data_IF_960346130604
#
_entry.id   IF_960346130604
#
_cell.length_a   1.000
_cell.length_b   1.000
_cell.length_c   1.000
_cell.angle_alpha   90.00
_cell.angle_beta   90.00
_cell.angle_gamma   90.00
#
_symmetry.space_group_name_H-M   'P 1'
#
loop_
_entity.id
_entity.type
_entity.pdbx_description
1 polymer ?
#
# COMPACT_ATOMS: atom_id res chain seq x y z
N UNK A 1 35.89 -54.97 33.28
CA UNK A 1 35.48 -53.76 33.23
C UNK A 1 34.97 -53.62 32.19
N UNK A 2 33.40 -53.95 32.21
CA UNK A 2 32.83 -53.84 31.39
C UNK A 2 30.71 -53.99 31.55
N UNK A 3 30.49 -53.11 32.04
CA UNK A 3 29.08 -53.16 31.98
C UNK A 3 28.23 -52.11 31.71
N UNK A 4 28.36 -51.50 30.06
CA UNK A 4 27.66 -50.34 29.75
C UNK A 4 26.50 -51.18 29.46
N UNK A 5 25.69 -50.80 30.70
CA UNK A 5 24.06 -51.30 30.41
C UNK A 5 23.18 -50.87 29.62
N UNK A 6 23.05 -50.66 28.59
CA UNK A 6 22.45 -50.15 27.29
C UNK A 6 20.91 -50.40 28.00
N UNK A 7 20.45 -48.59 28.44
CA UNK A 7 19.26 -48.46 28.78
C UNK A 7 17.84 -49.17 27.75
N UNK A 8 17.16 -49.78 28.27
CA UNK A 8 16.15 -50.42 27.97
C UNK A 8 15.17 -49.44 27.54
N UNK A 9 14.74 -48.97 26.16
CA UNK A 9 13.81 -48.17 26.30
C UNK A 9 12.57 -48.55 26.90
N UNK A 10 11.84 -47.57 27.41
CA UNK A 10 10.26 -47.88 28.09
C UNK A 10 9.10 -48.07 26.94
N UNK A 11 8.17 -49.04 26.78
CA UNK A 11 7.24 -48.79 25.88
C UNK A 11 6.61 -47.50 25.35
N UNK A 12 6.86 -46.31 26.33
CA UNK A 12 6.17 -45.16 26.27
C UNK A 12 7.35 -44.66 25.13
N UNK A 13 8.48 -44.88 25.03
CA UNK A 13 9.16 -44.66 23.90
C UNK A 13 9.66 -45.05 22.98
N UNK A 14 8.93 -46.17 22.53
CA UNK A 14 8.83 -47.19 21.71
C UNK A 14 7.60 -46.56 20.67
N UNK A 15 6.33 -46.52 21.46
CA UNK A 15 4.94 -46.59 20.92
C UNK A 15 4.46 -45.07 20.97
N UNK A 16 4.71 -44.60 19.74
CA UNK A 16 3.99 -42.99 19.83
C UNK A 16 2.31 -43.55 20.18
N UNK A 17 2.65 -42.81 21.47
CA UNK A 17 1.00 -42.78 22.14
C UNK A 17 0.33 -41.68 20.87
N UNK A 18 -1.19 -42.13 20.51
CA UNK A 18 -1.92 -40.92 19.73
C UNK A 18 -1.95 -39.58 20.54
N UNK A 19 -1.79 -38.55 19.14
CA UNK A 19 -1.58 -37.62 19.64
C UNK A 19 -3.17 -37.27 20.68
N UNK A 20 -3.34 -36.65 21.67
CA UNK A 20 -4.49 -36.51 22.64
C UNK A 20 -4.88 -35.11 21.64
N UNK A 21 -6.23 -35.29 21.68
CA UNK A 21 -6.94 -33.77 21.25
C UNK A 21 -6.18 -32.83 22.31
N UNK A 22 -5.97 -32.00 21.90
CA UNK A 22 -5.40 -30.43 23.06
C UNK A 22 -6.92 -30.10 23.15
N UNK A 23 -6.37 -29.37 24.52
CA UNK A 23 -7.79 -29.03 25.75
C UNK A 23 -7.76 -27.25 25.03
N UNK A 24 -8.95 -26.95 25.17
CA UNK A 24 -9.60 -25.82 25.19
C UNK A 24 -8.43 -25.00 25.74
N UNK A 25 -7.99 -24.75 26.56
CA UNK A 25 -6.98 -23.67 27.53
C UNK A 25 -5.37 -24.01 26.33
N UNK A 26 -5.23 -25.12 25.88
CA UNK A 26 -4.27 -25.15 24.90
C UNK A 26 -4.54 -24.83 23.88
N UNK A 27 -5.89 -24.28 22.94
CA UNK A 27 -5.98 -24.29 21.85
C UNK A 27 -6.13 -22.53 21.92
N UNK A 28 -6.80 -22.07 22.93
CA UNK A 28 -6.95 -20.29 23.05
C UNK A 28 -5.23 -19.74 23.63
N UNK A 29 -4.57 -20.42 24.44
CA UNK A 29 -2.98 -20.25 24.50
C UNK A 29 -2.43 -20.36 23.15
N UNK A 30 -2.48 -21.19 21.73
CA UNK A 30 -1.76 -21.34 21.23
C UNK A 30 -2.21 -20.01 20.05
N UNK A 31 -3.48 -19.66 19.62
CA UNK A 31 -4.36 -18.68 19.24
C UNK A 31 -3.58 -17.27 20.26
N UNK A 32 -3.07 -17.15 20.75
CA UNK A 32 -2.79 -16.51 21.53
C UNK A 32 -1.73 -15.65 21.44
N UNK A 33 -0.57 -17.10 21.22
CA UNK A 33 1.06 -17.00 20.55
C UNK A 33 0.59 -16.88 19.26
N UNK A 34 0.38 -17.33 18.47
CA UNK A 34 0.02 -17.17 16.89
C UNK A 34 -0.17 -15.74 16.98
N UNK A 35 -1.11 -14.89 17.57
CA UNK A 35 -1.46 -13.54 17.53
C UNK A 35 -0.28 -12.46 17.77
N UNK A 36 0.16 -13.28 19.20
CA UNK A 36 1.47 -12.31 19.51
C UNK A 36 2.72 -12.13 18.58
N UNK A 37 3.04 -13.64 17.57
CA UNK A 37 4.02 -13.57 16.45
C UNK A 37 3.29 -12.59 15.48
N UNK A 38 2.05 -12.49 15.18
CA UNK A 38 1.22 -11.61 14.22
C UNK A 38 1.94 -10.02 14.29
N UNK A 39 1.80 -10.14 15.90
CA UNK A 39 1.74 -8.83 16.19
C UNK A 39 3.35 -8.20 16.48
N UNK A 40 4.36 -9.20 16.37
CA UNK A 40 5.93 -8.96 16.65
C UNK A 40 6.45 -9.02 15.08
N UNK A 41 6.22 -9.87 14.47
CA UNK A 41 6.76 -10.34 13.37
C UNK A 41 5.89 -9.80 11.74
N UNK A 42 6.96 -9.76 10.54
CA UNK A 42 6.30 -9.65 9.17
C UNK A 42 5.57 -10.83 8.59
N UNK A 43 4.68 -10.85 8.30
CA UNK A 43 3.98 -11.78 7.58
C UNK A 43 4.58 -12.20 6.19
N UNK A 44 5.22 -11.70 5.93
CA UNK A 44 6.38 -12.08 4.52
C UNK A 44 7.70 -12.27 5.09
N UNK A 45 8.55 -11.28 5.44
CA UNK A 45 9.90 -11.83 5.83
C UNK A 45 10.62 -12.33 7.04
N UNK A 46 9.19 -12.65 8.04
CA UNK A 46 9.41 -13.56 9.78
C UNK A 46 9.90 -12.59 10.62
N UNK A 47 10.62 -11.51 10.24
CA UNK A 47 11.84 -10.47 10.71
C UNK A 47 10.74 -9.86 11.73
N UNK A 48 11.29 -9.30 12.93
CA UNK A 48 10.44 -7.90 13.31
C UNK A 48 10.10 -7.05 13.21
N UNK A 49 9.22 -6.74 13.36
CA UNK A 49 8.08 -5.15 12.73
C UNK A 49 9.29 -4.23 13.21
N UNK A 50 9.39 -3.21 12.11
CA UNK A 50 9.59 -1.65 12.26
C UNK A 50 8.87 -1.08 12.66
N UNK A 51 8.82 -0.64 14.00
CA UNK A 51 7.37 0.17 14.50
C UNK A 51 7.59 1.52 13.54
N UNK A 52 8.60 2.16 13.07
CA UNK A 52 8.03 3.45 12.06
C UNK A 52 8.01 3.42 10.32
N UNK A 53 8.03 1.89 10.17
CA UNK A 53 7.57 1.84 8.52
C UNK A 53 6.69 0.37 8.76
N UNK A 54 6.00 0.18 9.73
CA UNK A 54 4.67 -1.12 9.29
C UNK A 54 4.12 -0.37 8.69
N UNK A 55 3.55 -1.51 7.28
CA UNK A 55 2.68 -1.25 6.53
C UNK A 55 1.65 -1.97 6.59
N UNK A 56 0.02 -2.23 6.55
CA UNK A 56 -0.84 -3.13 6.41
C UNK A 56 -1.50 -3.60 4.71
N UNK A 57 -2.22 -4.79 4.77
CA UNK A 57 -2.70 -5.07 4.01
C UNK A 57 -4.27 -5.03 4.37
N UNK A 58 -5.04 -5.31 2.96
CA UNK A 58 -6.43 -5.36 3.27
C UNK A 58 -7.29 -6.25 3.97
N UNK A 59 -6.44 -7.37 4.45
CA UNK A 59 -6.67 -8.76 5.46
C UNK A 59 -5.99 -8.22 6.90
N UNK A 60 -5.28 -6.94 7.25
CA UNK A 60 -4.96 -6.46 8.59
C UNK A 60 -3.88 -6.94 8.56
N UNK A 61 -2.89 -8.44 7.77
CA UNK A 61 -1.62 -8.42 8.07
C UNK A 61 -0.39 -7.16 8.28
N UNK A 62 0.63 -7.77 8.72
CA UNK A 62 1.33 -6.20 9.08
C UNK A 62 2.85 -6.67 8.05
N UNK A 63 3.22 -5.86 7.71
CA UNK A 63 4.54 -6.27 7.40
C UNK A 63 5.79 -5.17 7.23
N UNK A 64 6.73 -5.18 7.01
CA UNK A 64 8.17 -4.08 7.29
C UNK A 64 7.64 -3.64 5.25
N UNK A 65 7.79 -2.13 5.56
CA UNK A 65 7.63 -1.23 4.14
C UNK A 65 8.93 -2.03 3.54
N UNK A 66 10.38 -2.49 3.78
CA UNK A 66 11.15 -2.63 3.09
C UNK A 66 11.11 -4.15 2.48
N UNK A 67 10.23 -4.69 2.92
CA UNK A 67 10.33 -6.73 2.94
C UNK A 67 9.27 -6.30 1.47
N UNK A 68 8.08 -5.47 1.79
CA UNK A 68 6.92 -5.24 0.58
C UNK A 68 7.76 -4.94 -0.94
N UNK A 69 8.70 -3.76 -0.63
CA UNK A 69 10.04 -3.12 -1.54
C UNK A 69 10.45 -4.36 -2.02
N UNK A 70 11.68 -4.71 -1.46
CA UNK A 70 11.70 -6.14 -2.09
C UNK A 70 11.40 -7.29 -2.43
N UNK A 71 10.80 -7.40 -2.32
CA UNK A 71 9.06 -8.33 -2.68
C UNK A 71 8.89 -8.25 -3.95
N UNK A 72 8.24 -6.87 -3.87
CA UNK A 72 7.63 -6.03 -5.17
C UNK A 72 8.84 -5.99 -6.74
N UNK A 73 10.07 -5.68 -6.58
CA UNK A 73 10.82 -5.78 -6.61
C UNK A 73 11.35 -7.32 -7.93
N UNK A 74 11.87 -7.26 -9.35
CA UNK A 74 12.18 -8.86 -9.72
C UNK A 74 13.58 -9.06 -9.15
N UNK A 75 13.49 -10.13 -7.99
CA UNK A 75 14.42 -10.90 -7.57
C UNK A 75 14.20 -12.61 -8.01
N UNK A 76 15.42 -12.95 -8.44
CA UNK A 76 15.71 -14.44 -8.71
C UNK A 76 14.97 -15.60 -7.34
N UNK A 77 14.57 -14.66 -6.01
CA UNK A 77 14.87 -15.27 -4.92
C UNK A 77 13.33 -16.10 -4.97
N UNK A 78 13.18 -17.15 -4.98
CA UNK A 78 12.22 -18.54 -4.62
C UNK A 78 12.05 -18.44 -3.16
N UNK A 79 11.38 -17.34 -3.12
CA UNK A 79 10.39 -17.05 -1.83
C UNK A 79 9.56 -17.98 -1.76
N UNK A 80 9.05 -18.82 -1.10
CA UNK A 80 7.22 -19.76 -1.33
C UNK A 80 6.33 -18.69 -1.00
N UNK A 81 6.18 -17.76 -0.32
CA UNK A 81 5.71 -16.63 0.14
C UNK A 81 6.41 -15.03 -0.27
N UNK A 82 5.09 -14.88 -1.64
CA UNK A 82 5.55 -13.33 -2.45
C UNK A 82 4.25 -12.71 -1.95
N UNK A 83 4.40 -11.68 -2.17
CA UNK A 83 3.08 -10.33 -2.03
C UNK A 83 2.33 -10.58 -2.93
N UNK A 84 2.96 -11.33 -4.71
CA UNK A 84 2.03 -11.56 -5.18
C UNK A 84 0.69 -12.90 -4.56
N UNK A 85 1.13 -14.00 -3.59
CA UNK A 85 0.44 -14.88 -3.49
C UNK A 85 -0.59 -13.93 -2.51
N UNK A 86 -0.07 -13.37 -1.39
CA UNK A 86 -1.04 -12.65 -0.95
C UNK A 86 -1.76 -11.32 -1.12
N UNK A 87 -1.83 -11.11 -2.72
CA UNK A 87 -2.68 -10.41 -3.10
C UNK A 87 -2.06 -8.82 -3.14
N UNK A 88 -1.12 -8.82 -2.97
CA UNK A 88 -0.11 -7.20 -3.07
C UNK A 88 0.29 -7.12 -4.64
N UNK A 89 -0.09 -6.09 -5.40
CA UNK A 89 0.27 -6.24 -6.75
C UNK A 89 1.29 -4.96 -6.72
N UNK A 90 0.88 -3.61 -5.97
CA UNK A 90 1.30 -2.71 -5.76
C UNK A 90 1.31 -1.89 -4.50
N UNK A 91 2.44 -0.82 -4.51
CA UNK A 91 2.30 -0.42 -2.60
C UNK A 91 0.94 0.32 -2.49
N UNK A 92 -0.26 0.44 -3.72
CA UNK A 92 -1.13 1.27 -3.54
C UNK A 92 -1.99 -0.22 -2.52
N UNK A 93 -1.88 -1.17 -3.07
CA UNK A 93 -2.32 -2.46 -2.10
C UNK A 93 -2.14 -2.51 -0.65
N UNK A 94 -1.47 -1.51 -0.06
CA UNK A 94 -0.83 -1.62 1.02
C UNK A 94 -1.30 -0.21 1.92
N UNK A 95 -1.58 -0.01 2.90
CA UNK A 95 -1.36 0.95 3.37
C UNK A 95 -0.70 1.39 4.74
N UNK A 96 0.07 2.11 4.54
CA UNK A 96 1.27 2.80 6.02
C UNK A 96 0.90 3.08 7.16
N UNK A 97 0.77 2.65 8.06
CA UNK A 97 0.77 2.67 9.89
C UNK A 97 1.14 3.83 10.18
N UNK A 98 0.32 4.39 10.82
CA UNK A 98 0.77 5.65 11.85
C UNK A 98 0.73 5.24 13.27
N UNK A 99 1.74 4.97 14.13
CA UNK A 99 0.98 4.50 15.49
C UNK A 99 1.44 5.21 16.63
N UNK A 100 1.21 5.54 17.37
CA UNK A 100 1.84 6.07 18.19
C UNK A 100 2.43 5.28 19.51
N UNK A 101 3.25 5.27 20.04
CA UNK A 101 4.27 4.41 20.70
C UNK A 101 4.70 5.48 22.00
N UNK A 102 4.64 4.21 23.00
CA UNK A 102 5.16 4.54 24.22
C UNK A 102 6.31 3.82 24.94
N UNK A 103 7.76 4.12 24.37
CA UNK A 103 8.85 3.37 24.08
C UNK A 103 8.54 2.38 23.09
N UNK A 104 9.06 0.95 23.37
CA UNK A 104 8.59 0.23 22.16
C UNK A 104 7.27 -0.60 22.04
N UNK A 105 6.71 -0.06 22.70
CA UNK A 105 5.49 -0.47 22.78
C UNK A 105 3.97 0.33 21.53
N UNK A 106 3.44 -0.79 21.19
CA UNK A 106 2.23 0.34 20.18
C UNK A 106 1.21 0.89 21.31
N UNK A 107 0.34 1.79 21.33
CA UNK A 107 -0.46 2.49 22.01
C UNK A 107 -1.58 3.18 21.51
N UNK A 108 -2.54 3.08 21.87
CA UNK A 108 -4.13 4.07 21.05
C UNK A 108 -3.80 4.98 21.73
N UNK A 109 -3.56 6.25 20.72
CA UNK A 109 -3.51 7.94 21.08
C UNK A 109 -4.86 8.23 21.62
N UNK A 110 -5.70 7.52 21.92
CA UNK A 110 -7.23 7.75 22.47
C UNK A 110 -7.21 7.61 23.66
N UNK A 111 -7.25 5.64 23.94
CA UNK A 111 -7.70 5.19 24.94
C UNK A 111 -6.56 5.25 26.00
N UNK A 112 -5.33 5.22 25.77
CA UNK A 112 -3.58 4.99 26.10
C UNK A 112 -4.01 3.59 26.58
N UNK A 113 -4.46 2.51 25.77
CA UNK A 113 -4.09 0.89 25.96
C UNK A 113 -3.37 0.89 25.09
N UNK A 114 -2.24 -0.20 25.82
CA UNK A 114 -1.33 -1.09 25.06
C UNK A 114 -1.88 -1.68 23.77
N UNK A 115 -1.65 -1.76 22.26
CA UNK A 115 -2.27 -2.25 21.35
C UNK A 115 -1.32 -3.35 20.79
N UNK A 116 -1.99 -4.60 20.90
CA UNK A 116 -1.35 -5.57 20.64
C UNK A 116 -2.22 -7.46 20.55
N UNK A 117 -1.84 -8.39 21.07
CA UNK A 117 -3.06 -9.84 20.43
C UNK A 117 -4.23 -9.51 21.89
N UNK A 118 -4.12 -8.96 23.20
CA UNK A 118 -5.04 -8.82 23.83
C UNK A 118 -6.12 -7.97 23.67
N UNK A 119 -5.73 -6.68 22.96
CA UNK A 119 -6.59 -5.55 22.46
C UNK A 119 -7.02 -5.57 20.69
N UNK A 120 -7.98 -5.69 20.38
CA UNK A 120 -8.33 -5.28 19.12
C UNK A 120 -8.07 -4.07 19.06
N UNK A 121 -6.84 -3.88 17.73
CA UNK A 121 -6.67 -2.85 17.47
C UNK A 121 -7.23 -2.63 15.82
N UNK A 122 -7.54 -1.24 15.29
CA UNK A 122 -8.08 -0.65 13.94
C UNK A 122 -7.14 0.11 13.58
N UNK A 123 -7.31 0.24 12.73
CA UNK A 123 -6.68 1.59 11.87
C UNK A 123 -7.82 1.87 10.25
N UNK A 124 -7.47 3.34 10.13
CA UNK A 124 -8.17 4.21 9.20
C UNK A 124 -7.55 4.26 7.78
N UNK A 125 -8.73 4.06 6.88
CA UNK A 125 -8.02 4.56 5.38
C UNK A 125 -9.13 5.59 4.79
N UNK A 126 -7.99 6.59 4.37
CA UNK A 126 -7.12 6.46 3.91
C UNK A 126 -5.56 7.14 4.30
N UNK A 127 -6.10 7.63 6.08
CA UNK A 127 -4.54 8.14 7.02
C UNK A 127 -4.10 7.79 7.42
N UNK A 128 -4.04 6.14 7.96
CA UNK A 128 -3.28 5.26 8.20
C UNK A 128 -3.20 5.06 9.47
N UNK A 129 -3.82 6.14 10.52
CA UNK A 129 -3.96 6.20 12.03
C UNK A 129 -4.34 4.90 12.87
N UNK A 130 -4.04 4.69 13.82
CA UNK A 130 -4.14 3.12 14.33
C UNK A 130 -4.89 3.71 15.62
N UNK A 131 -6.14 3.00 15.92
CA UNK A 131 -6.66 2.81 17.27
C UNK A 131 -7.19 1.39 17.94
N UNK A 132 -7.47 2.01 19.07
CA UNK A 132 -8.36 0.68 19.83
C UNK A 132 -9.57 0.36 19.26
N UNK A 133 -9.89 -0.85 18.92
CA UNK A 133 -11.20 -0.88 18.37
C UNK A 133 -12.44 -0.35 19.20
N UNK A 134 -12.36 -0.76 20.76
CA UNK A 134 -13.47 -0.19 21.52
C UNK A 134 -13.22 1.22 21.48
N UNK A 135 -12.48 2.23 21.51
CA UNK A 135 -11.98 3.43 21.05
C UNK A 135 -13.07 4.16 19.89
N UNK A 136 -13.00 3.40 18.66
CA UNK A 136 -13.77 3.88 18.26
C UNK A 136 -15.28 3.63 17.76
N UNK A 137 -15.41 2.56 18.61
CA UNK A 137 -17.02 2.23 19.06
C UNK A 137 -17.88 3.30 19.56
N UNK A 138 -16.96 3.73 20.64
CA UNK A 138 -17.34 5.05 21.61
C UNK A 138 -17.59 5.94 20.97
N UNK A 139 -16.22 7.18 19.61
CA UNK A 139 -16.32 7.83 19.55
C UNK A 139 -17.31 8.09 18.11
N UNK A 140 -17.75 7.26 17.63
CA UNK A 140 -18.60 7.33 16.17
C UNK A 140 -18.22 8.36 15.27
N UNK A 141 -17.35 9.10 15.14
CA UNK A 141 -16.95 9.94 14.33
C UNK A 141 -16.62 9.66 13.22
N UNK A 142 -17.61 10.26 12.05
CA UNK A 142 -16.59 10.18 10.45
C UNK A 142 -15.12 10.75 10.31
N UNK A 143 -14.59 11.31 10.66
CA UNK A 143 -13.12 12.29 10.89
C UNK A 143 -12.48 11.49 11.92
N UNK A 144 -11.24 11.13 11.30
CA UNK A 144 -10.19 11.04 12.40
C UNK A 144 -9.43 11.48 13.54
N UNK A 145 -9.41 11.02 14.21
CA UNK A 145 -9.28 11.82 15.75
C UNK A 145 -8.12 12.68 15.94
N UNK A 146 -7.04 11.99 15.22
CA UNK A 146 -5.62 12.48 15.27
C UNK A 146 -5.25 13.68 13.91
N UNK A 147 -5.88 13.22 12.87
CA UNK A 147 -5.58 14.29 11.71
C UNK A 147 -6.61 14.99 10.77
N UNK A 148 -8.49 14.54 11.30
CA UNK A 148 -9.47 15.59 10.27
C UNK A 148 -9.95 15.16 9.49
N UNK A 149 -8.85 13.89 8.89
CA UNK A 149 -9.36 13.10 7.42
C UNK A 149 -10.57 12.37 7.28
N UNK A 150 -11.52 12.54 6.96
CA UNK A 150 -13.07 12.06 6.87
C UNK A 150 -12.95 10.42 6.37
N UNK A 151 -13.74 9.29 6.81
CA UNK A 151 -13.64 8.22 6.47
C UNK A 151 -15.15 7.53 6.66
N UNK A 152 -15.73 6.24 5.77
CA UNK A 152 -16.32 5.50 5.92
C UNK A 152 -16.35 4.74 7.12
N UNK A 153 -17.64 3.89 7.59
CA UNK A 153 -17.19 2.80 9.09
C UNK A 153 -16.97 1.47 7.92
N UNK A 154 -17.12 1.72 6.52
CA UNK A 154 -16.50 0.62 5.82
C UNK A 154 -15.19 0.66 5.75
N UNK A 155 -14.33 1.87 6.04
CA UNK A 155 -13.13 1.97 5.80
C UNK A 155 -12.28 1.70 7.00
N UNK A 156 -12.56 1.15 8.39
CA UNK A 156 -12.03 1.08 9.57
C UNK A 156 -12.43 -0.27 8.99
N UNK A 157 -10.34 -1.09 8.98
CA UNK A 157 -9.26 -2.10 9.12
C UNK A 157 -9.41 -2.65 10.44
N UNK A 158 -9.61 -3.96 10.83
CA UNK A 158 -9.25 -4.79 11.83
C UNK A 158 -7.59 -4.80 11.90
N UNK A 159 -6.72 -5.12 12.39
CA UNK A 159 -5.25 -5.30 12.47
C UNK A 159 -5.24 -6.98 13.24
N UNK A 160 -4.66 -7.55 12.15
CA UNK A 160 -4.22 -8.95 12.72
C UNK A 160 -5.47 -9.60 13.01
N UNK A 161 -7.03 -9.83 12.67
CA UNK A 161 -8.19 -10.31 11.86
C UNK A 161 -8.07 -11.48 12.26
N UNK A 162 -8.29 -11.91 13.70
CA UNK A 162 -8.61 -13.21 14.29
C UNK A 162 -10.01 -13.66 14.28
N UNK A 163 -11.29 -13.12 14.34
CA UNK A 163 -12.17 -14.05 14.24
C UNK A 163 -12.58 -13.90 12.47
N UNK A 164 -13.34 -14.90 12.31
CA UNK A 164 -14.12 -15.09 11.08
C UNK A 164 -14.89 -13.66 10.69
N UNK A 165 -15.72 -13.86 11.40
CA UNK A 165 -16.79 -12.22 11.04
C UNK A 165 -15.85 -11.04 11.17
N UNK A 166 -14.30 -10.52 11.39
CA UNK A 166 -13.71 -9.95 11.00
C UNK A 166 -13.09 -10.14 9.41
N UNK A 167 -12.93 -11.22 9.18
CA UNK A 167 -12.39 -11.55 7.94
C UNK A 167 -13.34 -11.28 6.83
N UNK A 168 -15.00 -11.91 6.97
CA UNK A 168 -15.67 -12.09 5.99
C UNK A 168 -16.30 -10.61 5.32
N UNK A 169 -16.02 -9.90 6.88
CA UNK A 169 -16.35 -8.04 6.63
C UNK A 169 -14.78 -7.49 6.05
N UNK A 170 -13.89 -7.98 5.90
CA UNK A 170 -12.94 -7.26 4.98
C UNK A 170 -12.70 -7.81 3.84
N UNK A 171 -13.22 -9.08 3.51
CA UNK A 171 -13.18 -9.33 2.12
C UNK A 171 -15.14 -9.14 1.72
N UNK A 172 -15.70 -8.72 1.94
CA UNK A 172 -17.23 -8.23 1.70
C UNK A 172 -16.58 -7.05 0.92
N UNK A 173 -15.57 -5.96 1.46
CA UNK A 173 -15.61 -4.53 1.49
C UNK A 173 -14.40 -4.36 0.56
N UNK A 174 -13.37 -5.40 0.55
CA UNK A 174 -12.13 -5.69 -1.58
C UNK A 174 -13.12 -6.20 -2.46
N UNK A 175 -14.38 -6.98 -2.39
CA UNK A 175 -15.36 -7.12 -3.36
C UNK A 175 -15.90 -5.53 -3.97
N UNK A 176 -16.42 -5.10 -2.85
CA UNK A 176 -17.17 -3.87 -3.14
C UNK A 176 -15.92 -2.74 -3.75
N UNK A 177 -14.54 -2.52 -3.22
CA UNK A 177 -14.12 -1.74 -3.71
C UNK A 177 -13.32 -2.44 -5.20
N UNK A 178 -13.14 -3.43 -5.36
CA UNK A 178 -12.57 -4.03 -6.75
C UNK A 178 -13.92 -3.79 -7.50
N UNK A 179 -15.52 -3.37 -7.26
CA UNK A 179 -16.67 -3.19 -8.13
C UNK A 179 -16.18 -2.10 -8.81
N UNK A 180 -15.59 -1.04 -7.92
CA UNK A 180 -15.47 0.65 -8.11
C UNK A 180 -14.41 0.53 -8.69
N UNK A 181 -13.42 -0.39 -9.26
CA UNK A 181 -11.66 -0.05 -9.80
C UNK A 181 -10.76 0.67 -8.71
N UNK A 182 -10.92 0.45 -7.51
CA UNK A 182 -10.35 1.36 -5.99
C UNK A 182 -9.57 -0.01 -5.48
N UNK A 183 -8.17 0.32 -5.08
CA UNK A 183 -7.29 -0.85 -4.54
C UNK A 183 -7.80 -0.43 -2.96
N UNK A 184 -6.96 -0.98 -2.09
CA UNK A 184 -7.33 -0.79 -0.47
C UNK A 184 -7.29 0.26 0.33
N UNK A 185 -6.21 1.17 -0.70
CA UNK A 185 -5.89 2.74 -0.48
C UNK A 185 -7.05 3.60 -0.44
N UNK A 186 -8.16 3.36 -1.19
CA UNK A 186 -9.08 3.88 -1.53
C UNK A 186 -8.31 4.64 -3.35
N UNK A 187 -7.10 4.09 -3.88
CA UNK A 187 -6.12 5.00 -5.33
C UNK A 187 -6.90 4.16 -6.42
N UNK A 188 -7.28 4.77 -7.86
CA UNK A 188 -7.16 3.80 -8.35
C UNK A 188 -6.53 2.48 -8.85
N UNK A 189 -7.02 1.75 -9.40
CA UNK A 189 -6.71 0.36 -9.64
C UNK A 189 -6.02 1.05 -10.97
N UNK A 190 -4.42 0.11 -11.37
CA UNK A 190 -3.98 0.69 -12.81
C UNK A 190 -3.73 -0.47 -13.42
N UNK A 191 -4.41 -1.77 -12.70
CA UNK A 191 -4.30 -3.13 -13.81
C UNK A 191 -5.02 -3.31 -14.42
N UNK A 192 -6.42 -2.45 -14.43
CA UNK A 192 -7.74 -2.21 -15.44
C UNK A 192 -7.32 -1.86 -16.54
N UNK A 193 -6.40 -0.28 -16.59
CA UNK A 193 -5.55 -0.06 -17.43
C UNK A 193 -5.13 -0.49 -18.39
N UNK A 194 -4.12 -1.84 -17.65
CA UNK A 194 -3.39 -2.54 -18.38
C UNK A 194 -4.15 -4.09 -19.15
N UNK A 195 -5.57 -4.14 -18.95
CA UNK A 195 -5.87 -5.32 -19.38
C UNK A 195 -6.83 -4.19 -20.89
N UNK A 196 -6.78 -2.80 -20.66
CA UNK A 196 -7.43 -2.40 -22.28
C UNK A 196 -6.44 -2.29 -22.37
N UNK A 197 -5.17 -1.83 -22.52
CA UNK A 197 -3.63 -1.76 -23.11
C UNK A 197 -3.20 -2.91 -23.78
N UNK A 198 -3.82 -4.12 -24.39
CA UNK A 198 -3.49 -5.07 -25.00
C UNK A 198 -4.23 -4.52 -26.41
N UNK A 199 -4.37 -3.36 -26.41
CA UNK A 199 -5.29 -2.61 -28.14
C UNK A 199 -4.85 -1.26 -27.45
N UNK A 200 -4.09 -0.45 -28.07
CA UNK A 200 -3.96 0.89 -28.64
C UNK A 200 -3.77 1.82 -27.39
N UNK A 201 -2.43 2.31 -27.59
CA UNK A 201 -2.14 3.88 -27.03
C UNK A 201 -2.45 4.59 -25.90
N UNK A 202 -1.31 5.18 -25.33
CA UNK A 202 -1.05 5.83 -23.95
C UNK A 202 -1.57 7.23 -24.18
N UNK A 203 -2.66 7.57 -23.78
CA UNK A 203 -2.96 8.96 -23.00
C UNK A 203 -3.65 9.10 -21.38
N UNK A 204 -3.33 10.27 -20.91
CA UNK A 204 -3.12 10.48 -19.95
C UNK A 204 -4.53 10.95 -19.23
N UNK A 205 -4.28 11.29 -17.51
CA UNK A 205 -5.11 12.22 -17.25
C UNK A 205 -4.87 12.09 -15.74
N UNK A 206 -3.88 12.58 -15.16
CA UNK A 206 -3.59 13.62 -14.34
C UNK A 206 -3.80 15.14 -14.17
N UNK A 207 -5.19 15.78 -14.25
CA UNK A 207 -5.09 17.28 -14.15
C UNK A 207 -6.17 18.05 -13.40
N UNK A 208 -6.30 18.09 -12.00
CA UNK A 208 -6.76 18.88 -11.41
C UNK A 208 -6.02 19.27 -10.45
N UNK A 209 -5.65 20.88 -10.45
CA UNK A 209 -5.54 21.91 -9.36
C UNK A 209 -4.84 22.67 -9.80
N UNK A 210 -5.67 24.36 -8.99
CA UNK A 210 -5.65 25.58 -9.52
C UNK A 210 -6.15 26.07 -10.83
N UNK A 211 -6.81 27.32 -10.42
CA UNK A 211 -7.86 27.99 -11.45
C UNK A 211 -7.20 29.02 -12.24
N UNK A 212 -8.44 29.40 -13.00
CA UNK A 212 -8.28 30.62 -13.63
C UNK A 212 -7.35 31.85 -14.73
N UNK A 213 -7.75 31.89 -15.95
CA UNK A 213 -8.19 33.06 -16.73
C UNK A 213 -7.64 32.94 -18.07
N UNK A 214 -8.41 33.43 -18.87
CA UNK A 214 -8.41 34.40 -20.39
C UNK A 214 -7.07 33.52 -21.05
N UNK A 215 -8.00 33.88 -22.70
CA UNK A 215 -6.92 34.19 -23.36
C UNK A 215 -6.90 33.27 -25.10
N UNK A 216 -8.28 32.89 -25.58
CA UNK A 216 -8.44 32.50 -26.69
C UNK A 216 -7.81 32.91 -27.88
N UNK A 217 -6.64 32.24 -28.64
CA UNK A 217 -6.58 32.20 -30.52
C UNK A 217 -5.55 30.94 -30.61
N UNK A 218 -6.14 30.54 -31.55
CA UNK A 218 -5.34 29.61 -32.28
C UNK A 218 -3.99 29.85 -32.79
N UNK A 219 -3.52 29.05 -32.92
CA UNK A 219 -2.02 29.07 -33.50
C UNK A 219 -2.22 27.40 -33.97
N UNK A 220 -2.16 27.87 -35.38
CA UNK A 220 -1.64 27.04 -36.02
C UNK A 220 -0.15 26.01 -35.59
N UNK A 221 -0.32 24.81 -35.56
CA UNK A 221 1.00 24.10 -35.18
C UNK A 221 1.59 23.78 -36.49
N UNK A 222 2.83 24.35 -36.26
CA UNK A 222 3.81 24.07 -37.20
C UNK A 222 4.45 22.39 -37.07
N UNK A 223 4.56 21.99 -38.66
CA UNK A 223 4.41 20.74 -38.72
C UNK A 223 5.95 20.13 -37.63
N UNK A 224 7.13 21.57 -37.98
CA UNK A 224 8.48 20.97 -37.49
C UNK A 224 8.46 20.84 -35.49
N UNK A 225 7.38 21.00 -34.94
CA UNK A 225 6.96 20.69 -33.75
C UNK A 225 6.27 19.10 -33.28
N UNK A 226 6.36 18.38 -34.47
CA UNK A 226 4.70 17.24 -34.03
C UNK A 226 5.75 16.12 -33.14
N UNK A 227 7.00 16.12 -33.43
CA UNK A 227 7.58 15.16 -32.93
C UNK A 227 7.92 15.34 -30.90
N UNK A 228 7.66 16.15 -30.75
CA UNK A 228 7.72 16.84 -28.66
C UNK A 228 6.89 16.46 -28.14
N UNK A 229 7.52 15.53 -27.58
CA UNK A 229 6.05 14.78 -26.70
C UNK A 229 6.05 15.78 -25.37
N UNK A 230 6.44 16.31 -25.60
CA UNK A 230 6.77 17.33 -24.04
C UNK A 230 6.60 18.95 -24.10
N UNK A 231 5.25 19.11 -23.75
CA UNK A 231 4.11 20.46 -24.01
C UNK A 231 5.18 21.60 -23.70
N UNK A 232 6.06 21.68 -22.57
CA UNK A 232 6.77 22.44 -22.16
C UNK A 232 8.21 22.82 -23.45
N UNK A 233 8.85 21.84 -23.63
CA UNK A 233 9.60 22.13 -24.69
C UNK A 233 9.19 22.15 -25.53
N UNK A 234 7.97 21.90 -26.15
CA UNK A 234 7.27 22.01 -27.50
C UNK A 234 6.66 23.83 -27.35
N UNK A 235 6.15 24.21 -26.47
CA UNK A 235 6.36 25.97 -26.39
C UNK A 235 7.39 26.32 -26.01
N UNK A 236 8.29 26.02 -25.74
CA UNK A 236 9.72 26.51 -26.22
C UNK A 236 9.88 27.11 -27.34
N UNK A 237 10.38 25.94 -28.11
CA UNK A 237 10.78 25.31 -29.41
C UNK A 237 9.92 26.20 -30.27
N UNK A 238 8.78 26.50 -29.73
CA UNK A 238 7.69 27.59 -31.37
C UNK A 238 8.30 28.75 -30.69
N UNK A 239 8.28 29.31 -29.71
CA UNK A 239 8.71 30.60 -29.55
C UNK A 239 10.40 30.72 -30.27
N UNK A 240 11.27 30.05 -29.66
CA UNK A 240 12.44 30.54 -30.53
C UNK A 240 12.18 30.09 -31.95
N UNK A 241 11.55 28.94 -32.75
CA UNK A 241 11.21 28.77 -34.29
C UNK A 241 10.87 30.58 -35.06
N UNK A 242 9.64 31.40 -34.41
CA UNK A 242 9.07 32.17 -34.35
C UNK A 242 9.63 33.36 -34.66
N UNK A 243 10.59 33.37 -33.65
CA UNK A 243 11.71 34.77 -33.01
C UNK A 243 12.94 34.31 -34.19
N UNK A 244 13.46 33.42 -34.93
CA UNK A 244 14.76 33.19 -35.83
C UNK A 244 13.99 33.57 -37.08
N UNK A 245 12.53 32.86 -37.38
CA UNK A 245 11.83 33.56 -38.61
C UNK A 245 11.73 34.59 -38.82
N UNK A 246 11.42 35.58 -37.36
CA UNK A 246 11.56 36.76 -37.51
C UNK A 246 12.95 37.51 -38.02
N UNK A 247 13.55 37.15 -37.60
CA UNK A 247 14.78 37.52 -37.27
C UNK A 247 15.75 37.18 -38.77
N UNK A 248 15.17 36.44 -39.20
CA UNK A 248 15.49 35.80 -40.82
C UNK A 248 15.17 36.62 -42.23
N UNK A 249 13.55 36.96 -41.57
CA UNK A 249 12.82 38.15 -42.58
C UNK A 249 13.48 39.41 -42.35
N UNK A 250 13.98 39.53 -40.91
CA UNK A 250 14.36 41.40 -41.32
C UNK A 250 15.76 41.26 -41.95
N UNK A 251 16.63 40.07 -41.76
CA UNK A 251 17.80 40.19 -42.34
C UNK A 251 17.62 40.02 -44.26
N UNK A 252 16.74 39.23 -44.60
CA UNK A 252 16.15 39.44 -46.25
C UNK A 252 16.04 40.88 -46.31
N UNK A 253 15.28 41.35 -45.47
CA UNK A 253 14.30 42.85 -45.83
C UNK A 253 15.57 43.82 -46.17
N UNK A 254 16.36 43.49 -44.88
CA UNK A 254 17.72 44.95 -45.04
C UNK A 254 18.72 44.34 -46.33
N UNK A 255 18.75 43.05 -46.57
CA UNK A 255 19.35 42.58 -47.67
C UNK A 255 18.81 43.05 -48.97
N UNK A 256 17.50 43.03 -49.39
CA UNK A 256 16.92 43.76 -50.47
C UNK A 256 16.67 45.26 -50.26
N UNK A 257 16.99 46.00 -49.12
CA UNK A 257 16.75 47.15 -49.31
C UNK A 257 18.42 47.63 -49.43
N UNK A 258 19.51 47.16 -49.02
CA UNK A 258 21.15 46.72 -50.31
C UNK A 258 20.76 47.00 -51.38
N UNK A 259 20.19 46.41 -52.12
CA UNK A 259 20.68 46.30 -53.47
C UNK A 259 19.50 47.11 -54.68
N UNK A 260 18.85 48.29 -54.10
CA UNK A 260 18.41 48.71 -54.87
C UNK A 260 19.15 50.40 -53.96
#
# INVERSE_FOLDING_TARGET
MGNDGGSIPKRRELVKNAARAPTVSELKATALESLAHAWAHCALSGEPLDLDTVVSDWRGRLYNYEAILKGLMPSDDTNDVTPSSLGIKSLRDVAKLKVSKNGDKWVCPISMKELGPAVKAVYLVPCGHVFADVAMKEIQEKACPECGVEFSEDNIITIVAATEADVERLEKRMEKLKGQGLTHTLKKDKSEKKKKRKGDDVKEEEAKAAAKENGKSGKKEDSRISGINNSFAASLTAKVLAEQDERNKRRKLVAEAARG
#
